data_IF_121833119375
#
_entry.id   IF_121833119375
#
_cell.length_a   1.000
_cell.length_b   1.000
_cell.length_c   1.000
_cell.angle_alpha   90.00
_cell.angle_beta   90.00
_cell.angle_gamma   90.00
#
_symmetry.space_group_name_H-M   'P 1'
#
loop_
_entity.id
_entity.type
_entity.pdbx_description
1 polymer ?
#
# COMPACT_ATOMS: atom_id res chain seq x y z
N UNK A 1 -15.51 -6.14 -14.93
CA UNK A 1 -15.14 -5.25 -14.32
C UNK A 1 -15.90 -3.67 -15.01
N UNK A 2 -15.78 -3.18 -14.33
CA UNK A 2 -16.59 -1.83 -13.87
C UNK A 2 -16.45 -0.98 -14.69
N UNK A 3 -16.42 0.06 -16.11
CA UNK A 3 -16.48 1.05 -16.78
C UNK A 3 -15.66 1.86 -15.67
N UNK A 4 -16.68 2.82 -14.97
CA UNK A 4 -16.88 3.66 -13.97
C UNK A 4 -15.54 3.75 -13.38
N UNK A 5 -14.61 2.69 -12.59
CA UNK A 5 -13.56 2.05 -12.30
C UNK A 5 -12.12 2.43 -12.66
N UNK A 6 -11.92 2.11 -14.29
CA UNK A 6 -11.36 2.50 -15.33
C UNK A 6 -11.34 4.02 -15.61
N UNK A 7 -12.24 4.56 -15.55
CA UNK A 7 -12.20 6.01 -16.18
C UNK A 7 -12.13 6.78 -15.13
N UNK A 8 -12.20 6.49 -13.52
CA UNK A 8 -11.54 7.04 -12.49
C UNK A 8 -9.86 7.16 -12.38
N UNK A 9 -9.32 5.70 -12.51
CA UNK A 9 -8.20 5.36 -13.05
C UNK A 9 -7.29 6.29 -14.00
N UNK A 10 -7.57 6.83 -14.84
CA UNK A 10 -7.76 6.96 -16.16
C UNK A 10 -7.49 8.62 -15.72
N UNK A 11 -8.10 9.47 -14.92
CA UNK A 11 -7.46 10.21 -14.20
C UNK A 11 -5.86 10.78 -13.75
N UNK A 12 -5.33 9.85 -13.27
CA UNK A 12 -4.46 9.78 -12.26
C UNK A 12 -3.14 8.68 -12.69
N UNK A 13 -4.12 7.26 -13.52
CA UNK A 13 -2.98 6.10 -13.81
C UNK A 13 -2.74 5.78 -15.25
N UNK A 14 -1.23 5.97 -15.61
CA UNK A 14 -0.87 5.91 -16.96
C UNK A 14 -1.94 4.48 -17.70
N UNK A 15 -1.87 4.70 -18.65
CA UNK A 15 -2.42 3.48 -19.56
C UNK A 15 -1.70 2.23 -19.34
N UNK A 16 -0.48 2.14 -18.87
CA UNK A 16 0.22 0.62 -18.54
C UNK A 16 0.13 0.36 -17.33
N UNK A 17 -0.45 1.12 -15.93
CA UNK A 17 -0.62 0.67 -15.01
C UNK A 17 -1.62 0.19 -14.82
N UNK A 18 -3.01 0.97 -15.26
CA UNK A 18 -3.97 0.28 -15.64
C UNK A 18 -4.42 -0.90 -16.37
N UNK A 19 -3.11 -1.17 -17.36
CA UNK A 19 -3.08 -2.45 -18.29
C UNK A 19 -2.69 -3.34 -16.92
N UNK A 20 -1.62 -3.35 -16.45
CA UNK A 20 -1.70 -4.10 -14.94
C UNK A 20 -2.58 -4.38 -13.95
N UNK A 21 -3.71 -3.42 -13.37
CA UNK A 21 -4.68 -3.71 -12.32
C UNK A 21 -5.77 -4.54 -13.58
N UNK A 22 -5.75 -4.48 -14.57
CA UNK A 22 -6.78 -5.06 -15.62
C UNK A 22 -6.23 -6.62 -16.05
N UNK A 23 -5.19 -6.45 -15.78
CA UNK A 23 -4.55 -7.81 -16.15
C UNK A 23 -5.15 -8.83 -15.30
N UNK A 24 -5.33 -8.25 -13.83
CA UNK A 24 -5.22 -9.09 -12.77
C UNK A 24 -6.57 -9.91 -12.72
N UNK A 25 -7.69 -9.44 -13.36
CA UNK A 25 -9.11 -9.55 -13.42
C UNK A 25 -9.77 -9.57 -11.91
N UNK A 26 -9.58 -8.60 -11.40
CA UNK A 26 -10.17 -8.68 -9.79
C UNK A 26 -10.25 -7.14 -9.47
N UNK A 27 -12.61 -7.59 -9.76
CA UNK A 27 -12.82 -6.79 -9.43
C UNK A 27 -12.99 -5.92 -7.55
N UNK A 28 -12.19 -7.03 -6.97
CA UNK A 28 -12.80 -6.62 -5.31
C UNK A 28 -11.52 -5.69 -4.97
N UNK A 29 -10.49 -5.81 -5.77
CA UNK A 29 -8.84 -5.46 -6.07
C UNK A 29 -9.39 -4.29 -6.24
N UNK A 30 -9.72 -4.01 -7.54
CA UNK A 30 -10.18 -2.58 -8.36
C UNK A 30 -10.99 -1.73 -7.17
N UNK A 31 -11.73 -2.33 -6.75
CA UNK A 31 -12.97 -1.27 -5.92
C UNK A 31 -12.15 -0.95 -4.94
N UNK A 32 -11.43 -1.87 -4.36
CA UNK A 32 -10.45 -0.81 -2.91
C UNK A 32 -9.37 -0.46 -3.33
N UNK A 33 -8.67 -0.47 -4.82
CA UNK A 33 -7.64 0.62 -5.04
C UNK A 33 -8.44 2.23 -5.44
N UNK A 34 -9.40 2.17 -6.05
CA UNK A 34 -10.47 3.15 -6.64
C UNK A 34 -11.35 3.95 -5.71
N UNK A 35 -11.59 2.80 -4.37
CA UNK A 35 -11.84 3.59 -2.88
C UNK A 35 -10.99 4.36 -2.28
N UNK A 36 -9.70 3.91 -2.32
CA UNK A 36 -8.70 4.89 -1.60
C UNK A 36 -7.70 5.45 -2.55
N UNK A 37 -7.70 5.32 -3.58
CA UNK A 37 -7.65 6.54 -4.48
C UNK A 37 -8.31 7.73 -5.06
N UNK A 38 -9.46 7.54 -4.70
CA UNK A 38 -10.83 8.65 -4.36
C UNK A 38 -10.49 9.21 -3.28
N UNK A 39 -10.29 9.00 -2.53
CA UNK A 39 -10.17 9.25 -0.49
C UNK A 39 -8.77 10.39 -0.53
N UNK A 40 -7.81 9.70 -0.91
CA UNK A 40 -6.43 9.93 -0.75
C UNK A 40 -6.03 11.02 -1.72
N UNK A 41 -6.86 11.29 -2.70
CA UNK A 41 -6.73 12.38 -4.01
C UNK A 41 -5.22 12.44 -4.29
N UNK A 42 -4.80 11.16 -4.71
CA UNK A 42 -3.01 11.50 -5.72
C UNK A 42 -3.21 11.87 -6.58
N UNK A 43 -2.07 12.42 -7.14
CA UNK A 43 -1.46 13.38 -8.74
C UNK A 43 -1.24 12.34 -9.53
N UNK A 44 -0.50 11.03 -9.07
CA UNK A 44 -0.27 9.96 -10.39
C UNK A 44 -0.24 8.55 -9.06
N UNK A 45 -0.29 7.64 -9.65
CA UNK A 45 -0.48 5.92 -9.50
C UNK A 45 0.52 5.37 -10.71
N UNK A 46 1.01 4.30 -9.43
CA UNK A 46 2.03 3.66 -9.79
C UNK A 46 1.49 2.57 -9.64
N UNK A 47 1.90 1.18 -10.51
CA UNK A 47 1.56 0.03 -9.98
C UNK A 47 2.94 -1.29 -10.45
N UNK A 48 3.51 -1.13 -9.52
CA UNK A 48 4.53 -2.15 -9.39
C UNK A 48 4.03 -3.75 -9.38
N UNK A 49 4.72 -4.53 -10.47
CA UNK A 49 4.72 -5.98 -10.59
C UNK A 49 5.83 -6.22 -9.95
N UNK A 50 5.82 -7.55 -10.58
CA UNK A 50 7.06 -8.90 -10.19
C UNK A 50 8.27 -8.01 -10.67
N UNK A 51 8.40 -7.05 -12.12
CA UNK A 51 9.51 -7.14 -12.47
C UNK A 51 10.32 -6.42 -11.65
N UNK A 52 11.99 -6.12 -11.58
CA UNK A 52 13.14 -5.87 -11.12
C UNK A 52 12.64 -3.96 -12.00
N UNK A 53 12.61 -3.56 -12.59
CA UNK A 53 12.61 -2.59 -13.23
C UNK A 53 11.71 -1.54 -12.70
N UNK A 54 10.49 -2.51 -11.83
CA UNK A 54 8.96 -1.69 -10.94
C UNK A 54 9.60 -1.27 -9.69
N UNK A 55 10.97 -2.32 -9.51
CA UNK A 55 11.14 -2.18 -8.09
C UNK A 55 12.76 -0.87 -8.16
N UNK A 56 13.18 -1.37 -8.79
CA UNK A 56 14.41 -0.08 -9.21
C UNK A 56 13.77 1.02 -9.52
N UNK A 57 12.84 1.54 -10.05
CA UNK A 57 11.55 2.85 -10.30
C UNK A 57 11.26 2.93 -8.88
N UNK A 58 10.64 2.05 -8.16
CA UNK A 58 10.79 2.59 -6.90
C UNK A 58 11.73 3.12 -5.67
N UNK A 59 13.05 2.18 -5.86
CA UNK A 59 14.21 2.98 -5.23
C UNK A 59 14.67 4.09 -5.57
N UNK A 60 14.62 4.36 -6.68
CA UNK A 60 15.27 5.49 -7.75
C UNK A 60 14.16 6.57 -7.28
N UNK A 61 13.10 6.91 -7.05
CA UNK A 61 11.88 7.32 -6.93
C UNK A 61 12.33 7.60 -4.68
N UNK A 62 12.85 6.80 -4.16
CA UNK A 62 13.01 7.22 -2.70
C UNK A 62 14.34 8.05 -3.07
N UNK A 63 15.17 7.82 -3.56
CA UNK A 63 16.94 9.01 -4.08
C UNK A 63 15.82 10.36 -4.95
N UNK A 64 15.23 10.56 -5.38
CA UNK A 64 14.95 11.05 -6.14
C UNK A 64 13.91 12.30 -5.19
N UNK A 65 12.73 11.82 -4.50
CA UNK A 65 12.45 12.80 -3.51
C UNK A 65 13.29 12.75 -2.07
N UNK A 66 14.37 12.37 -2.34
CA UNK A 66 15.53 12.58 -0.98
C UNK A 66 14.65 11.95 0.09
N UNK A 67 14.06 10.51 0.46
CA UNK A 67 13.65 10.01 1.34
C UNK A 67 14.65 9.18 1.72
N UNK A 68 15.90 8.88 0.84
CA UNK A 68 16.92 7.82 0.78
C UNK A 68 17.75 8.52 0.09
N UNK A 69 19.07 8.35 0.83
CA UNK A 69 20.35 9.13 0.26
C UNK A 69 21.42 7.64 -0.34
N UNK A 70 22.14 8.07 -1.47
CA UNK A 70 22.65 6.64 -1.88
C UNK A 70 24.07 6.49 -1.26
N UNK A 71 24.54 5.80 -1.00
CA UNK A 71 25.62 5.21 -0.30
C UNK A 71 27.06 4.59 -0.61
N UNK A 72 28.29 4.55 -0.80
CA UNK A 72 29.49 4.33 -1.13
C UNK A 72 29.56 3.09 -1.62
N UNK A 73 28.67 1.89 -1.16
CA UNK A 73 28.40 0.49 -1.32
C UNK A 73 27.32 0.41 -3.04
N UNK A 74 27.84 0.02 -3.68
CA UNK A 74 26.64 -0.08 -4.76
C UNK A 74 25.18 -0.72 -4.58
N UNK A 75 24.47 -0.42 -4.80
CA UNK A 75 22.98 -0.77 -4.69
C UNK A 75 22.23 -0.75 -2.88
N UNK A 76 23.21 0.11 -2.38
CA UNK A 76 22.80 0.77 -0.86
C UNK A 76 22.69 2.19 -0.60
N UNK A 77 21.25 2.24 0.02
CA UNK A 77 20.83 3.63 0.33
C UNK A 77 20.76 3.52 2.05
N UNK A 78 20.31 4.81 2.60
CA UNK A 78 20.17 5.20 4.20
C UNK A 78 19.09 5.72 4.10
N UNK A 79 18.39 5.96 5.18
CA UNK A 79 17.26 6.68 5.82
C UNK A 79 17.60 7.17 7.05
N UNK A 80 16.55 8.26 7.58
CA UNK A 80 16.80 9.21 8.26
C UNK A 80 15.70 9.64 8.69
N UNK A 81 14.79 9.02 9.92
CA UNK A 81 13.05 9.31 10.27
C UNK A 81 13.99 10.75 10.84
N UNK A 82 12.61 11.27 10.56
CA UNK A 82 12.05 12.27 11.62
C UNK A 82 12.37 12.47 13.14
N UNK A 83 12.79 13.25 13.93
CA UNK A 83 13.00 13.34 15.45
C UNK A 83 11.55 12.41 16.37
N UNK A 84 10.37 12.73 15.69
CA UNK A 84 9.10 12.29 16.55
C UNK A 84 8.87 10.82 15.73
N UNK A 85 9.15 9.97 15.06
CA UNK A 85 8.97 9.17 14.27
C UNK A 85 10.12 7.73 14.02
N UNK A 86 10.63 7.51 16.05
CA UNK A 86 12.21 6.78 16.13
C UNK A 86 11.89 5.67 16.25
N UNK A 87 10.27 5.42 16.22
CA UNK A 87 9.60 4.00 17.22
C UNK A 87 8.60 3.45 16.59
N UNK A 88 7.92 2.38 16.78
CA UNK A 88 6.30 1.86 17.02
C UNK A 88 6.03 2.50 18.27
N UNK A 89 5.07 3.85 17.64
CA UNK A 89 3.62 4.07 18.33
C UNK A 89 2.83 3.03 18.87
N UNK A 90 3.03 3.07 20.33
CA UNK A 90 2.03 2.01 20.61
C UNK A 90 0.67 2.49 21.41
N UNK A 91 0.39 3.64 21.87
CA UNK A 91 -0.71 4.23 22.16
C UNK A 91 -1.33 4.40 20.97
N UNK A 92 -1.50 4.44 20.03
CA UNK A 92 -2.03 5.08 18.50
C UNK A 92 -2.07 3.74 17.89
N UNK A 93 -1.17 2.81 18.19
CA UNK A 93 -1.47 1.45 17.97
C UNK A 93 -2.85 0.90 18.34
N UNK A 94 -4.38 0.58 17.59
CA UNK A 94 -5.19 -0.10 17.97
C UNK A 94 -5.83 -1.05 17.17
N UNK A 95 -6.63 -2.08 18.17
CA UNK A 95 -7.46 -2.96 17.52
C UNK A 95 -8.97 -2.17 16.89
N UNK A 96 -9.38 -2.41 15.60
CA UNK A 96 -10.89 -1.94 15.64
C UNK A 96 -11.96 -2.90 15.74
N UNK A 97 -12.45 -3.14 17.02
CA UNK A 97 -13.24 -4.16 16.95
C UNK A 97 -14.82 -3.61 17.34
N UNK A 98 -16.02 -5.05 16.68
CA UNK A 98 -17.28 -4.65 17.03
C UNK A 98 -17.28 -4.81 18.40
N UNK A 99 -18.74 -3.87 18.77
CA UNK A 99 -18.96 -3.88 20.66
C UNK A 99 -19.04 -5.33 21.39
N UNK A 100 -19.38 -6.36 20.37
CA UNK A 100 -19.48 -7.63 20.98
C UNK A 100 -18.31 -8.41 21.17
N UNK A 101 -16.94 -8.12 20.79
CA UNK A 101 -15.80 -8.86 20.62
C UNK A 101 -15.00 -7.96 21.92
N UNK A 102 -14.70 -8.91 22.58
CA UNK A 102 -13.55 -8.46 23.80
C UNK A 102 -12.38 -9.70 23.82
N UNK A 103 -11.32 -8.79 23.49
CA UNK A 103 -9.92 -9.41 23.51
C UNK A 103 -9.32 -9.16 24.77
N UNK A 104 -9.61 -8.47 26.02
CA UNK A 104 -8.94 -8.55 27.16
C UNK A 104 -8.70 -7.37 27.34
N UNK A 105 -8.78 -6.93 28.59
CA UNK A 105 -8.03 -5.11 29.81
C UNK A 105 -6.75 -4.60 28.85
N UNK A 106 -5.62 -5.87 28.20
CA UNK A 106 -4.28 -5.35 27.64
C UNK A 106 -4.24 -4.91 26.38
N UNK A 107 -5.91 -5.02 25.56
CA UNK A 107 -5.66 -4.30 23.97
C UNK A 107 -5.87 -3.25 24.10
N UNK A 108 -4.81 -2.56 23.56
CA UNK A 108 -5.51 -1.26 22.77
C UNK A 108 -6.43 -1.51 21.91
N UNK A 109 -8.23 -0.95 21.89
CA UNK A 109 -8.96 -1.06 21.48
C UNK A 109 -10.20 0.05 21.09
N UNK A 110 -11.11 0.21 19.94
CA UNK A 110 -11.32 1.24 19.67
C UNK A 110 -12.58 0.43 18.96
N UNK A 111 -13.73 1.24 19.42
CA UNK A 111 -14.77 0.91 18.45
C UNK A 111 -14.89 0.73 16.88
N UNK A 112 -15.05 -0.39 16.39
CA UNK A 112 -14.67 -0.51 14.74
C UNK A 112 -15.07 0.87 13.77
N UNK A 113 -16.61 1.19 14.09
CA UNK A 113 -16.75 2.05 13.26
C UNK A 113 -16.37 3.38 13.35
N UNK A 114 -16.22 3.90 14.99
CA UNK A 114 -15.27 5.06 15.22
C UNK A 114 -14.13 5.45 14.74
N UNK A 115 -13.60 3.77 14.61
CA UNK A 115 -12.13 4.13 14.10
C UNK A 115 -11.86 3.87 12.55
N UNK A 116 -13.06 3.75 11.85
CA UNK A 116 -12.65 3.73 10.48
C UNK A 116 -13.11 5.04 10.12
N UNK A 117 -14.41 5.40 10.69
CA UNK A 117 -14.36 7.43 10.51
C UNK A 117 -13.54 8.05 10.88
N UNK A 118 -12.52 7.97 11.77
CA UNK A 118 -11.46 8.44 12.15
C UNK A 118 -10.43 8.58 11.41
N UNK A 119 -9.93 7.43 11.15
CA UNK A 119 -8.80 6.86 9.58
C UNK A 119 -9.11 7.60 8.30
N UNK A 120 -10.77 7.33 7.96
CA UNK A 120 -11.12 8.22 6.93
C UNK A 120 -10.85 9.52 6.91
N UNK A 121 -10.99 10.49 8.16
CA UNK A 121 -11.14 11.67 8.19
C UNK A 121 -9.86 12.42 7.79
N UNK A 122 -8.75 11.38 8.40
CA UNK A 122 -7.04 11.62 8.30
C UNK A 122 -6.51 11.39 6.74
N UNK A 123 -7.22 10.43 6.06
CA UNK A 123 -6.87 10.06 5.06
C UNK A 123 -7.16 11.25 3.78
N UNK A 124 -8.65 11.79 4.12
CA UNK A 124 -9.07 12.75 3.10
C UNK A 124 -8.13 13.74 2.41
N UNK A 125 -7.76 13.60 0.75
CA UNK A 125 -6.64 14.50 0.14
C UNK A 125 -5.00 14.21 1.25
N UNK A 126 -5.31 13.54 1.91
CA UNK A 126 -3.66 13.39 2.05
C UNK A 126 -2.36 12.56 1.11
N UNK A 127 -3.03 12.58 0.25
CA UNK A 127 -2.14 11.72 -0.70
C UNK A 127 -1.68 12.92 -1.96
N UNK A 128 -2.67 14.48 -1.88
CA UNK A 128 -2.48 15.06 -2.86
C UNK A 128 -0.75 16.05 -2.80
N UNK A 129 -0.81 16.14 -4.72
CA UNK A 129 0.81 16.11 -5.09
C UNK A 129 1.83 15.46 -4.44
N UNK A 130 1.49 13.97 -4.51
CA UNK A 130 1.99 12.65 -4.31
C UNK A 130 2.00 11.74 -5.55
N UNK A 131 2.75 11.31 -5.58
CA UNK A 131 2.89 9.95 -6.74
C UNK A 131 2.30 8.65 -5.97
N UNK A 132 1.39 7.53 -5.72
CA UNK A 132 1.55 7.14 -5.15
C UNK A 132 1.54 5.71 -5.47
N UNK A 133 2.27 4.58 -4.80
CA UNK A 133 2.23 2.91 -5.59
C UNK A 133 1.32 2.00 -4.65
N UNK A 134 0.97 0.97 -5.54
CA UNK A 134 0.34 0.01 -5.61
C UNK A 134 1.51 -1.07 -5.68
N UNK A 135 1.54 -1.76 -4.35
CA UNK A 135 2.22 -2.72 -4.29
C UNK A 135 1.55 -4.13 -3.97
N UNK A 136 2.27 -5.25 -4.15
CA UNK A 136 1.51 -6.58 -4.36
C UNK A 136 2.67 -7.35 -3.84
N UNK A 137 2.16 -8.08 -2.78
CA UNK A 137 3.56 -8.82 -2.19
C UNK A 137 2.54 -9.95 -1.63
N UNK A 138 2.94 -11.24 -0.93
CA UNK A 138 2.93 -12.48 -0.46
C UNK A 138 3.66 -12.68 0.47
N UNK A 139 2.97 -12.62 1.65
CA UNK A 139 3.30 -13.21 3.15
C UNK A 139 2.96 -15.11 3.24
N UNK A 140 4.66 -14.67 3.24
CA UNK A 140 5.24 -16.46 3.11
C UNK A 140 5.73 -17.21 1.74
N UNK A 141 5.69 -18.14 1.60
CA UNK A 141 6.63 -18.95 0.39
C UNK A 141 5.22 -18.25 -0.66
N UNK A 142 5.88 -17.88 -2.11
CA UNK A 142 5.04 -18.10 -3.07
C UNK A 142 4.04 -19.21 -3.29
N UNK A 143 3.07 -19.37 -4.44
CA UNK A 143 2.51 -20.36 -4.72
C UNK A 143 2.73 -21.58 -3.77
N UNK A 144 2.45 -21.89 -2.58
CA UNK A 144 2.39 -22.71 -1.58
C UNK A 144 0.78 -22.25 -1.44
N UNK A 145 -0.04 -23.35 -0.66
CA UNK A 145 -1.44 -23.52 0.11
C UNK A 145 -1.13 -22.31 1.51
N UNK A 146 -0.05 -21.75 2.18
CA UNK A 146 0.42 -20.99 2.64
C UNK A 146 0.07 -19.44 2.19
N UNK A 147 0.32 -19.56 1.15
CA UNK A 147 0.31 -18.00 0.60
C UNK A 147 -0.51 -16.97 1.03
N UNK A 148 -0.18 -15.94 1.18
CA UNK A 148 -1.09 -14.96 1.76
C UNK A 148 -0.63 -14.00 0.90
N UNK A 149 -1.58 -13.34 -0.05
CA UNK A 149 -1.62 -12.16 -1.00
C UNK A 149 -2.04 -10.48 -0.31
N UNK A 150 -1.63 -9.72 -0.22
CA UNK A 150 -1.55 -8.59 0.13
C UNK A 150 -1.18 -7.60 -0.87
N UNK A 151 -2.14 -6.48 -0.51
CA UNK A 151 -1.75 -5.17 -1.73
C UNK A 151 -1.49 -3.91 -0.64
N UNK A 152 -1.14 -3.40 -0.49
CA UNK A 152 -0.64 -2.00 -0.01
C UNK A 152 -0.63 -0.81 -0.78
N UNK A 153 -1.11 0.11 -0.50
CA UNK A 153 -1.36 1.59 -1.20
C UNK A 153 -0.44 2.32 -0.06
N UNK A 154 0.62 3.22 -1.05
CA UNK A 154 1.37 4.35 0.06
C UNK A 154 1.84 5.04 -1.39
N UNK A 155 1.81 6.18 -0.36
CA UNK A 155 2.29 7.33 -0.88
C UNK A 155 4.33 7.84 -0.36
N UNK A 156 4.42 7.18 0.31
CA UNK A 156 6.24 7.06 0.63
C UNK A 156 6.67 5.80 -0.29
N UNK A 157 7.87 6.37 -0.61
CA UNK A 157 8.70 5.62 -1.72
C UNK A 157 9.81 4.98 -0.88
N UNK A 158 10.17 5.01 0.25
CA UNK A 158 11.05 4.40 0.98
C UNK A 158 10.52 3.61 1.71
N UNK A 159 9.04 3.43 2.32
CA UNK A 159 8.10 2.80 2.70
C UNK A 159 7.79 1.23 1.25
N UNK A 160 7.45 1.61 0.14
CA UNK A 160 7.63 0.97 -0.81
C UNK A 160 8.83 -0.07 -1.20
N UNK A 161 9.85 0.56 -1.36
CA UNK A 161 11.06 0.13 -0.72
C UNK A 161 11.67 -0.68 -0.12
N UNK A 162 11.25 -0.43 1.12
CA UNK A 162 11.80 -1.04 2.07
C UNK A 162 10.94 -2.74 2.23
N UNK A 163 9.50 -2.12 1.79
CA UNK A 163 8.37 -3.90 1.16
C UNK A 163 9.07 -4.29 0.66
N UNK A 164 9.51 -3.84 -0.38
CA UNK A 164 10.19 -5.21 -1.62
C UNK A 164 11.42 -5.45 -1.04
N UNK A 165 12.11 -5.31 0.05
CA UNK A 165 13.31 -6.07 1.08
C UNK A 165 12.70 -7.04 1.48
N UNK A 166 11.71 -6.66 2.51
CA UNK A 166 10.96 -7.16 3.29
C UNK A 166 10.41 -8.83 2.94
N UNK A 167 9.38 -8.19 2.08
CA UNK A 167 8.01 -9.15 1.49
C UNK A 167 8.70 -9.72 0.31
N UNK A 168 7.79 -10.73 0.01
CA UNK A 168 8.17 -11.73 -1.32
C UNK A 168 7.24 -10.66 -2.49
N UNK A 169 7.51 -10.30 -3.38
CA UNK A 169 7.02 -9.89 -4.90
C UNK A 169 5.41 -10.79 -4.70
N UNK A 170 4.50 -10.11 -5.10
CA UNK A 170 2.81 -10.76 -5.29
C UNK A 170 2.22 -10.53 -6.41
N UNK A 171 2.80 -10.12 -7.35
CA UNK A 171 1.90 -9.58 -8.28
C UNK A 171 1.00 -10.45 -9.04
N UNK A 172 2.41 -11.70 -9.63
CA UNK A 172 1.57 -13.11 -10.33
C UNK A 172 0.47 -13.53 -8.93
N UNK A 173 1.00 -13.77 -7.96
CA UNK A 173 0.30 -14.31 -7.08
C UNK A 173 -1.47 -14.01 -7.18
N UNK A 174 -2.00 -12.86 -7.34
CA UNK A 174 -2.95 -11.83 -7.60
C UNK A 174 -3.33 -12.61 -8.89
N UNK A 175 -3.12 -13.04 -9.74
CA UNK A 175 -3.50 -14.14 -11.18
C UNK A 175 -3.66 -15.44 -10.74
N UNK A 176 -3.23 -15.78 -9.38
CA UNK A 176 -3.92 -17.29 -8.93
C UNK A 176 -4.96 -17.46 -7.93
N UNK A 177 -5.58 -16.15 -7.47
CA UNK A 177 -6.35 -16.21 -6.35
C UNK A 177 -7.41 -17.24 -6.71
N UNK A 178 -8.01 -17.72 -5.82
CA UNK A 178 -9.22 -19.20 -5.41
C UNK A 178 -10.35 -18.16 -5.61
N UNK A 179 -10.44 -17.07 -5.00
CA UNK A 179 -11.34 -16.47 -4.19
C UNK A 179 -11.03 -14.88 -4.33
N UNK A 180 -11.36 -14.36 -5.26
CA UNK A 180 -11.30 -12.92 -5.77
C UNK A 180 -11.15 -11.66 -4.84
N UNK A 181 -11.29 -12.06 -3.85
CA UNK A 181 -11.49 -11.18 -2.17
C UNK A 181 -10.31 -11.61 -1.29
N UNK A 182 -9.75 -12.36 -1.27
CA UNK A 182 -9.39 -13.18 0.19
C UNK A 182 -7.45 -12.59 -0.12
N UNK A 183 -7.42 -11.48 0.30
CA UNK A 183 -6.14 -10.70 0.09
C UNK A 183 -6.06 -9.97 1.24
N UNK A 184 -4.87 -9.59 2.02
CA UNK A 184 -4.77 -8.44 3.03
C UNK A 184 -4.89 -7.48 2.52
N UNK A 185 -5.50 -6.31 2.59
CA UNK A 185 -5.44 -4.96 2.12
C UNK A 185 -4.60 -3.77 3.20
N UNK A 186 -3.64 -3.16 3.05
CA UNK A 186 -2.82 -2.34 3.49
C UNK A 186 -3.37 -0.64 2.69
N UNK A 187 -3.22 0.05 3.43
CA UNK A 187 -3.22 1.57 3.46
C UNK A 187 -2.22 2.65 4.62
N UNK A 188 -1.50 3.09 3.80
CA UNK A 188 -0.60 4.20 4.22
C UNK A 188 -0.34 5.56 3.97
N UNK A 189 -0.23 6.15 4.29
CA UNK A 189 0.63 7.44 4.21
C UNK A 189 1.28 8.03 4.95
N UNK A 190 2.87 8.61 4.69
CA UNK A 190 3.61 9.13 5.61
C UNK A 190 2.99 10.95 5.97
N UNK A 191 1.61 10.93 5.54
CA UNK A 191 1.51 12.18 6.29
C UNK A 191 1.85 13.53 5.57
N UNK A 192 2.03 14.73 6.18
CA UNK A 192 2.73 15.83 5.68
C UNK A 192 4.75 15.42 6.02
N UNK A 193 4.98 15.29 4.59
CA UNK A 193 6.64 15.49 4.97
C UNK A 193 7.31 16.60 4.97
#
# INVERSE_FOLDING_TARGET
MRQEYIDILKTRCSRDNINKLIELKNEALLEFIVKYIKLCNPDSVFVRTDSKEDARYIKDKAIELKEEIKLKTSGHTVHFDGFFDQARDKENTRYLLDKSVDLGPHINRVDKQKGINEIHTYLENIMKGKEVYICFFCLGPVNSIFSIPAVQITDSSYVAHSEDILYRSGYSQFKRLRQKDDFFKFVHSAGEL
#
